data_IF_288479067748
#
_entry.id   IF_288479067748
#
_cell.length_a   1.000
_cell.length_b   1.000
_cell.length_c   1.000
_cell.angle_alpha   90.00
_cell.angle_beta   90.00
_cell.angle_gamma   90.00
#
_symmetry.space_group_name_H-M   'P 1'
#
loop_
_entity.id
_entity.type
_entity.pdbx_description
1 polymer ?
#
# COMPACT_ATOMS: atom_id res chain seq x y z
N UNK A 1 -4.00 23.05 -8.45
CA UNK A 1 -4.79 21.91 -8.70
C UNK A 1 -4.90 20.83 -8.01
N UNK A 2 -6.15 20.57 -7.26
CA UNK A 2 -6.12 19.30 -6.97
C UNK A 2 -5.84 17.85 -7.62
N UNK A 3 -5.14 17.13 -7.21
CA UNK A 3 -5.36 15.87 -8.13
C UNK A 3 -6.09 15.33 -8.03
N UNK A 4 -6.89 14.52 -8.70
CA UNK A 4 -8.32 14.06 -8.69
C UNK A 4 -7.73 12.48 -9.21
N UNK A 5 -8.63 11.59 -8.09
CA UNK A 5 -8.63 10.06 -8.81
C UNK A 5 -8.97 9.81 -10.04
N UNK A 6 -8.08 8.69 -10.60
CA UNK A 6 -8.72 8.05 -11.87
C UNK A 6 -9.49 7.23 -11.90
N UNK A 7 -9.58 6.31 -10.99
CA UNK A 7 -10.34 5.23 -11.00
C UNK A 7 -10.67 4.58 -9.53
N UNK A 8 -11.16 3.62 -9.62
CA UNK A 8 -11.42 3.25 -8.40
C UNK A 8 -10.21 1.76 -8.18
N UNK A 9 -10.68 1.67 -7.26
CA UNK A 9 -9.64 0.02 -6.82
C UNK A 9 -10.13 -1.05 -7.42
N UNK A 10 -9.40 -2.09 -8.00
CA UNK A 10 -9.65 -3.15 -8.71
C UNK A 10 -10.20 -3.69 -7.86
N UNK A 11 -10.20 -3.80 -6.32
CA UNK A 11 -10.99 -5.11 -5.80
C UNK A 11 -12.12 -4.26 -4.95
N UNK A 12 -12.77 -3.37 -5.63
CA UNK A 12 -13.68 -2.32 -4.85
C UNK A 12 -14.91 -3.17 -3.98
N UNK A 13 -15.23 -4.31 -4.73
CA UNK A 13 -16.39 -5.14 -4.53
C UNK A 13 -15.71 -5.60 -3.36
N UNK A 14 -14.70 -6.17 -3.31
CA UNK A 14 -14.09 -6.98 -1.48
C UNK A 14 -13.54 -6.17 -0.31
N UNK A 15 -13.38 -4.93 -1.24
CA UNK A 15 -13.68 -3.82 0.20
C UNK A 15 -15.18 -3.66 0.59
N UNK A 16 -15.83 -3.50 -0.26
CA UNK A 16 -17.22 -3.38 0.21
C UNK A 16 -17.98 -4.54 1.64
N UNK A 17 -17.29 -5.65 0.69
CA UNK A 17 -17.43 -6.91 1.98
C UNK A 17 -16.70 -6.78 2.97
N UNK A 18 -15.57 -6.44 2.92
CA UNK A 18 -14.78 -6.14 4.45
C UNK A 18 -15.26 -5.23 4.92
N UNK A 19 -16.01 -4.20 4.49
CA UNK A 19 -16.53 -2.66 5.09
C UNK A 19 -18.01 -3.32 5.72
N UNK A 20 -18.50 -3.66 5.31
CA UNK A 20 -19.67 -4.52 5.72
C UNK A 20 -19.52 -5.59 6.78
N UNK A 21 -18.49 -6.28 6.87
CA UNK A 21 -17.69 -7.22 7.82
C UNK A 21 -17.38 -6.27 9.12
N UNK A 22 -16.31 -5.16 8.55
CA UNK A 22 -16.02 -4.14 9.89
C UNK A 22 -17.64 -3.47 10.74
N UNK A 23 -18.17 -2.71 9.68
CA UNK A 23 -19.43 -2.43 10.46
C UNK A 23 -20.39 -3.04 11.62
N UNK A 24 -20.49 -4.85 11.09
CA UNK A 24 -20.72 -5.59 12.10
C UNK A 24 -20.22 -5.46 13.40
N UNK A 25 -19.49 -5.30 13.80
CA UNK A 25 -17.88 -5.64 14.87
C UNK A 25 -18.78 -4.28 15.51
N UNK A 26 -18.33 -5.15 17.14
CA UNK A 26 -18.70 -4.14 18.10
C UNK A 26 -17.25 -3.40 18.36
N UNK A 27 -17.55 -2.02 19.11
CA UNK A 27 -16.32 -1.28 19.31
C UNK A 27 -15.10 -2.30 20.19
N UNK A 28 -15.55 -3.21 21.05
CA UNK A 28 -14.44 -4.02 21.95
C UNK A 28 -13.64 -4.89 20.74
N UNK A 29 -14.41 -5.66 19.37
CA UNK A 29 -13.82 -6.30 18.89
C UNK A 29 -13.12 -5.52 18.00
N UNK A 30 -13.03 -4.37 17.31
CA UNK A 30 -12.55 -3.64 16.80
C UNK A 30 -11.33 -2.94 17.24
N UNK A 31 -11.29 -3.16 18.70
CA UNK A 31 -10.23 -2.40 19.36
C UNK A 31 -9.17 -3.38 19.31
N UNK A 32 -9.17 -4.90 19.30
CA UNK A 32 -8.58 -6.31 19.15
C UNK A 32 -8.58 -6.26 18.38
N UNK A 33 -9.24 -5.86 17.14
CA UNK A 33 -8.48 -5.86 15.77
C UNK A 33 -7.75 -4.63 15.39
N UNK A 34 -7.71 -4.10 15.63
CA UNK A 34 -6.54 -3.00 14.96
C UNK A 34 -5.93 -2.62 15.83
N UNK A 35 -5.77 -3.36 17.58
CA UNK A 35 -4.76 -3.37 18.21
C UNK A 35 -4.17 -1.91 18.46
N UNK A 36 -5.11 -0.69 19.14
CA UNK A 36 -4.56 0.42 19.38
C UNK A 36 -5.25 0.83 20.41
N UNK A 37 -4.96 2.27 21.02
CA UNK A 37 -5.69 2.94 22.43
C UNK A 37 -7.02 3.18 21.59
N UNK A 38 -7.91 3.66 22.83
CA UNK A 38 -9.32 3.92 22.69
C UNK A 38 -9.08 5.31 21.97
N UNK A 39 -8.65 6.29 22.30
CA UNK A 39 -8.79 7.58 20.99
C UNK A 39 -8.41 7.08 19.66
N UNK A 40 -8.09 6.66 19.54
CA UNK A 40 -7.71 5.41 18.42
C UNK A 40 -8.93 4.84 17.56
N UNK A 41 -9.40 4.23 18.34
CA UNK A 41 -10.18 3.30 18.55
C UNK A 41 -11.69 4.63 18.07
N UNK A 42 -11.81 5.21 18.95
CA UNK A 42 -13.25 6.03 18.53
C UNK A 42 -13.23 6.99 17.03
N UNK A 43 -11.95 7.53 16.90
CA UNK A 43 -11.78 8.06 15.38
C UNK A 43 -11.90 7.53 14.66
N UNK A 44 -11.59 6.18 14.47
CA UNK A 44 -11.53 4.93 13.09
C UNK A 44 -13.59 4.15 13.44
N UNK A 45 -13.58 4.62 14.37
CA UNK A 45 -15.20 3.81 14.54
C UNK A 45 -16.62 5.05 13.85
N UNK A 46 -15.79 5.89 13.95
CA UNK A 46 -16.57 7.30 13.18
C UNK A 46 -16.62 7.35 11.75
N UNK A 47 -14.90 7.06 11.10
CA UNK A 47 -14.69 7.65 10.04
C UNK A 47 -15.11 5.83 8.96
N UNK A 48 -15.46 4.67 9.84
CA UNK A 48 -15.55 3.45 9.34
C UNK A 48 -17.54 4.17 9.13
N UNK A 49 -18.29 4.15 10.65
CA UNK A 49 -19.68 4.72 9.89
C UNK A 49 -20.07 5.76 8.82
N UNK A 50 -18.94 6.89 8.47
CA UNK A 50 -19.17 7.55 7.73
C UNK A 50 -18.52 7.51 6.09
N UNK A 51 -17.86 6.30 6.49
CA UNK A 51 -17.33 5.56 4.98
C UNK A 51 -17.64 5.33 3.79
N UNK A 52 -17.49 5.85 2.65
CA UNK A 52 -17.94 5.97 1.73
C UNK A 52 -17.01 5.54 0.44
N UNK A 53 -16.83 4.43 -0.37
CA UNK A 53 -16.06 3.81 -0.94
C UNK A 53 -16.22 4.30 -2.52
N UNK A 54 -17.42 5.52 -2.70
CA UNK A 54 -16.87 6.07 -3.98
C UNK A 54 -17.34 7.15 -4.29
N UNK A 55 -17.32 7.89 -3.15
CA UNK A 55 -17.92 9.47 -3.26
C UNK A 55 -16.46 10.21 -2.50
N UNK A 56 -16.14 11.43 -2.66
CA UNK A 56 -14.91 12.10 -1.79
C UNK A 56 -13.31 11.77 -1.55
N UNK A 57 -13.40 10.50 -2.71
CA UNK A 57 -12.31 9.90 -2.69
C UNK A 57 -10.77 10.67 -3.03
N UNK A 58 -9.71 10.22 -2.40
CA UNK A 58 -8.21 10.66 -2.26
C UNK A 58 -7.33 9.79 -3.20
N UNK A 59 -6.22 10.28 -3.93
CA UNK A 59 -5.38 9.47 -4.82
C UNK A 59 -4.86 8.69 -3.33
N UNK A 60 -4.60 7.45 -3.89
CA UNK A 60 -4.20 6.38 -2.98
C UNK A 60 -2.44 6.94 -2.36
N UNK A 61 -1.82 7.46 -3.47
CA UNK A 61 -0.46 7.43 -3.33
C UNK A 61 -0.01 9.09 -2.39
N UNK A 62 -1.23 10.13 -2.32
CA UNK A 62 -1.68 10.84 -1.67
C UNK A 62 -2.63 10.89 -0.26
N UNK A 63 -2.85 9.87 -0.23
CA UNK A 63 -3.23 9.28 0.97
C UNK A 63 -3.03 8.57 2.19
N UNK A 64 -1.85 7.75 1.72
CA UNK A 64 -0.99 7.14 2.83
C UNK A 64 -0.24 7.95 3.08
N UNK A 65 -0.55 7.56 4.66
CA UNK A 65 0.88 8.44 5.77
C UNK A 65 2.00 7.33 6.18
N UNK A 66 3.16 7.70 6.37
CA UNK A 66 3.99 7.15 6.81
C UNK A 66 5.43 7.19 6.58
N UNK A 67 6.72 6.80 7.14
CA UNK A 67 8.42 6.83 6.18
C UNK A 67 8.31 6.85 5.01
N UNK A 68 7.92 5.98 4.70
CA UNK A 68 8.42 5.68 3.14
C UNK A 68 7.40 6.38 2.51
N UNK A 69 6.46 7.18 2.73
CA UNK A 69 5.59 7.82 1.95
C UNK A 69 6.23 9.51 1.86
N UNK A 70 6.76 10.05 3.22
CA UNK A 70 7.51 10.90 3.41
C UNK A 70 8.66 11.08 2.81
N UNK A 71 9.35 10.10 2.52
CA UNK A 71 10.74 10.20 1.65
C UNK A 71 10.65 9.96 0.16
N UNK A 72 9.24 9.32 -0.12
CA UNK A 72 8.72 9.36 -1.81
C UNK A 72 8.42 10.57 -1.91
N UNK A 73 7.75 11.33 -0.90
CA UNK A 73 7.26 13.03 -1.25
C UNK A 73 6.62 12.74 -2.55
N UNK A 74 5.79 12.34 -2.22
CA UNK A 74 4.65 12.38 -3.94
C UNK A 74 3.85 13.42 -3.84
N UNK A 75 4.40 14.58 -3.01
CA UNK A 75 3.24 15.80 -3.48
C UNK A 75 4.31 16.71 -4.26
N UNK A 76 5.91 16.37 -4.83
CA UNK A 76 6.96 17.20 -5.56
C UNK A 76 7.01 16.34 -7.17
N UNK A 77 6.27 15.38 -7.43
CA UNK A 77 6.52 15.23 -8.40
C UNK A 77 5.37 15.65 -9.48
N UNK A 78 5.74 15.98 -10.61
CA UNK A 78 5.45 16.50 -11.70
C UNK A 78 4.69 15.61 -12.93
N UNK A 79 3.58 15.56 -13.41
CA UNK A 79 2.73 15.13 -14.21
C UNK A 79 3.00 13.59 -14.86
N UNK A 80 4.39 13.65 -15.57
CA UNK A 80 5.42 12.44 -16.15
C UNK A 80 5.68 11.41 -15.23
N UNK A 81 6.34 12.11 -13.62
CA UNK A 81 5.97 11.10 -12.93
C UNK A 81 4.55 10.69 -12.31
N UNK A 82 3.62 11.67 -11.87
CA UNK A 82 2.20 10.25 -11.84
C UNK A 82 1.93 9.39 -12.81
N UNK A 83 2.31 9.57 -14.45
CA UNK A 83 2.32 8.99 -15.45
C UNK A 83 3.54 7.49 -14.93
N UNK A 84 4.40 7.62 -15.03
CA UNK A 84 5.51 6.64 -14.31
C UNK A 84 4.78 6.03 -13.16
N UNK A 85 4.79 6.21 -12.41
CA UNK A 85 3.86 5.70 -11.42
C UNK A 85 2.65 4.75 -11.50
N UNK A 86 2.00 5.39 -12.09
CA UNK A 86 0.51 4.66 -12.25
C UNK A 86 0.87 3.62 -13.00
N UNK A 87 1.37 3.47 -14.10
CA UNK A 87 1.88 2.57 -14.80
C UNK A 87 3.06 1.20 -14.12
N UNK A 88 3.66 1.66 -13.31
CA UNK A 88 4.83 0.71 -12.98
C UNK A 88 4.52 0.56 -11.16
N UNK A 89 3.96 1.48 -10.26
CA UNK A 89 3.78 1.31 -8.91
C UNK A 89 2.89 0.46 -8.50
N UNK A 90 2.75 -0.35 -7.30
CA UNK A 90 1.27 -1.22 -7.07
C UNK A 90 1.71 -0.76 -5.66
N UNK A 91 0.10 -0.48 -4.50
CA UNK A 91 0.67 -0.35 -3.14
C UNK A 91 -0.10 -1.35 -2.92
N UNK A 92 0.27 -2.14 -1.36
CA UNK A 92 -0.08 -3.52 -1.11
C UNK A 92 -1.10 -2.67 0.13
N UNK A 93 -2.43 -2.87 0.12
CA UNK A 93 -3.65 -2.56 1.07
C UNK A 93 -3.73 -3.64 1.85
N UNK A 94 -4.54 -3.56 3.14
CA UNK A 94 -5.23 -5.17 3.58
C UNK A 94 -6.86 -4.46 3.77
N UNK A 95 -6.73 -3.43 2.99
CA UNK A 95 -8.45 -2.95 2.62
C UNK A 95 -8.89 -2.89 1.31
N UNK A 96 -7.84 -2.58 0.78
CA UNK A 96 -8.46 -2.38 -0.61
C UNK A 96 -7.59 -3.36 -1.99
N UNK A 97 -6.82 -4.40 -1.15
CA UNK A 97 -5.80 -5.27 -2.27
C UNK A 97 -4.68 -4.76 -2.82
N UNK A 98 -4.83 -4.69 -3.54
CA UNK A 98 -3.41 -3.80 -4.69
C UNK A 98 -4.62 -2.68 -5.45
N UNK A 99 -3.31 -1.60 -5.03
CA UNK A 99 -4.18 0.03 -5.58
C UNK A 99 -2.80 0.36 -6.84
N UNK A 100 -3.86 0.79 -7.91
CA UNK A 100 -2.49 1.78 -8.44
C UNK A 100 -2.25 3.30 -7.60
N UNK A 101 -1.73 3.92 -8.17
CA UNK A 101 -1.22 5.67 -7.17
C UNK A 101 -2.46 6.23 -7.45
N UNK A 102 -3.05 6.43 -8.21
CA UNK A 102 -4.65 7.48 -8.57
C UNK A 102 -5.96 6.74 -8.07
N UNK A 103 -5.54 5.47 -7.60
CA UNK A 103 -6.80 5.04 -7.67
C UNK A 103 -7.17 5.99 -6.34
N UNK A 104 -8.78 5.90 -6.32
CA UNK A 104 -9.53 6.84 -5.13
C UNK A 104 -9.88 5.68 -3.81
N UNK A 105 -9.04 6.30 -3.25
CA UNK A 105 -9.67 5.98 -1.59
C UNK A 105 -9.90 6.62 -0.95
N UNK A 106 -10.66 6.58 0.46
CA UNK A 106 -11.23 6.72 1.86
C UNK A 106 -10.28 6.44 3.04
N UNK A 107 -10.02 7.00 4.04
CA UNK A 107 -9.15 6.66 5.16
C UNK A 107 -9.71 5.58 6.10
N UNK A 108 -9.01 4.29 5.73
CA UNK A 108 -9.43 3.13 6.67
C UNK A 108 -8.11 2.61 7.69
N UNK A 109 -8.46 1.75 8.74
CA UNK A 109 -7.50 1.31 9.43
C UNK A 109 -7.97 -0.40 9.28
N UNK A 110 -6.87 -1.03 8.85
CA UNK A 110 -7.07 -2.84 9.06
C UNK A 110 -5.84 -2.88 8.47
N UNK A 111 -5.11 -3.56 9.65
CA UNK A 111 -3.59 -4.34 9.20
C UNK A 111 -3.33 -5.65 8.52
N UNK A 112 -2.22 -5.60 7.56
CA UNK A 112 -2.42 -6.81 7.16
C UNK A 112 -2.14 -8.41 7.90
N UNK A 113 -2.43 -8.39 9.12
CA UNK A 113 -2.22 -9.70 10.13
C UNK A 113 -4.19 -10.02 10.01
N UNK A 114 -4.38 -9.08 9.54
CA UNK A 114 -6.21 -9.55 9.70
C UNK A 114 -6.87 -10.31 8.42
N UNK A 115 -6.39 -11.56 8.19
CA UNK A 115 -7.46 -12.02 7.25
C UNK A 115 -7.24 -11.68 5.60
N UNK A 116 -6.10 -11.13 5.08
CA UNK A 116 -6.40 -10.15 3.69
C UNK A 116 -5.92 -11.25 2.64
N UNK A 117 -5.78 -12.48 2.96
CA UNK A 117 -5.55 -13.35 2.57
C UNK A 117 -6.00 -14.13 0.37
N UNK A 118 -7.54 -12.80 0.42
CA UNK A 118 -8.19 -13.31 -0.59
C UNK A 118 -8.07 -12.51 -1.86
N UNK A 119 -7.03 -11.16 -1.59
CA UNK A 119 -6.94 -9.92 -2.41
C UNK A 119 -6.15 -9.65 -3.29
N UNK A 120 -5.37 -11.07 -3.74
CA UNK A 120 -3.71 -10.60 -4.42
C UNK A 120 -3.66 -11.02 -5.75
N UNK A 121 -4.72 -11.37 -6.15
CA UNK A 121 -4.77 -12.36 -7.33
C UNK A 121 -4.67 -10.85 -8.44
N UNK A 122 -3.44 -11.00 -9.00
CA UNK A 122 -3.28 -10.14 -10.18
C UNK A 122 -2.18 -8.68 -10.61
N UNK A 123 -1.25 -8.90 -9.24
CA UNK A 123 -0.50 -8.38 -9.29
C UNK A 123 0.68 -8.32 -10.62
N UNK A 124 0.30 -9.26 -11.30
CA UNK A 124 0.96 -9.46 -12.61
C UNK A 124 1.37 -8.12 -13.55
N UNK A 125 2.33 -7.84 -14.45
CA UNK A 125 2.42 -7.56 -15.65
C UNK A 125 2.66 -7.91 -16.42
N UNK A 126 2.09 -7.39 -17.77
CA UNK A 126 2.68 -8.12 -18.88
C UNK A 126 4.26 -8.50 -19.37
N UNK A 127 4.78 -8.35 -18.86
CA UNK A 127 6.15 -8.93 -18.94
C UNK A 127 6.44 -9.51 -17.76
N UNK A 128 6.13 -9.88 -16.56
CA UNK A 128 5.90 -10.91 -15.92
C UNK A 128 7.33 -9.96 -14.18
N UNK A 129 8.00 -8.61 -14.74
CA UNK A 129 8.90 -8.09 -14.14
C UNK A 129 8.25 -7.84 -12.45
N UNK A 130 9.12 -8.41 -11.33
CA UNK A 130 8.21 -7.60 -9.65
C UNK A 130 9.16 -7.38 -9.44
N UNK A 131 9.26 -6.06 -8.86
CA UNK A 131 10.49 -5.65 -8.10
C UNK A 131 9.65 -5.45 -6.65
N UNK A 132 10.19 -6.21 -5.56
CA UNK A 132 9.44 -5.88 -4.38
C UNK A 132 10.14 -4.86 -3.31
N UNK A 133 9.81 -4.01 -3.05
CA UNK A 133 9.71 -3.03 -2.23
C UNK A 133 9.30 -3.14 -1.02
N UNK A 134 8.23 -3.64 -0.89
CA UNK A 134 7.41 -4.15 0.14
C UNK A 134 8.02 -4.90 1.57
N UNK A 135 7.79 -4.63 2.60
CA UNK A 135 8.11 -5.53 3.88
C UNK A 135 7.83 -6.76 3.90
N UNK A 136 9.09 -7.77 4.54
CA UNK A 136 8.33 -9.30 4.47
C UNK A 136 6.94 -9.51 4.65
N UNK A 137 6.17 -8.96 5.83
CA UNK A 137 5.03 -8.75 6.12
C UNK A 137 3.86 -8.74 4.80
N UNK A 138 4.41 -7.64 4.27
CA UNK A 138 3.32 -7.36 2.75
C UNK A 138 3.76 -8.37 1.73
N UNK A 139 4.90 -8.75 1.25
CA UNK A 139 5.54 -9.41 0.01
C UNK A 139 4.96 -10.73 0.59
N UNK A 140 4.69 -11.60 1.37
CA UNK A 140 4.08 -13.03 1.43
C UNK A 140 3.01 -13.48 0.70
N UNK A 141 2.05 -11.97 0.88
CA UNK A 141 0.97 -12.06 0.09
C UNK A 141 0.59 -12.14 -1.48
N UNK A 142 2.37 -11.82 -2.24
CA UNK A 142 1.98 -11.68 -3.48
C UNK A 142 3.04 -13.13 -3.61
N UNK A 143 3.91 -13.45 -3.05
CA UNK A 143 5.01 -14.24 -2.98
C UNK A 143 4.33 -15.99 -3.34
N UNK A 144 3.37 -16.62 -2.96
CA UNK A 144 2.60 -17.10 -3.34
C UNK A 144 2.17 -17.35 -4.55
N UNK A 145 1.72 -16.53 -5.48
CA UNK A 145 0.79 -16.21 -6.59
C UNK A 145 2.06 -16.43 -7.62
N UNK A 146 3.25 -16.06 -7.08
CA UNK A 146 4.45 -16.32 -8.18
C UNK A 146 4.56 -17.68 -9.08
N UNK A 147 4.47 -17.39 -10.21
CA UNK A 147 4.67 -18.43 -11.29
C UNK A 147 6.11 -18.90 -11.55
N UNK A 148 6.90 -19.77 -12.31
CA UNK A 148 7.97 -20.01 -12.77
C UNK A 148 8.22 -19.02 -14.38
N UNK A 149 7.22 -18.17 -14.49
CA UNK A 149 7.72 -17.35 -15.82
C UNK A 149 8.11 -16.08 -15.24
N UNK A 150 7.60 -15.34 -13.98
CA UNK A 150 7.52 -14.44 -13.40
C UNK A 150 9.19 -13.84 -12.38
N UNK A 151 9.55 -12.96 -13.26
CA UNK A 151 10.89 -12.45 -12.61
C UNK A 151 10.68 -11.54 -11.42
N UNK A 152 11.00 -12.04 -10.04
CA UNK A 152 10.67 -11.39 -8.57
C UNK A 152 12.21 -10.90 -8.41
N UNK A 153 12.21 -10.10 -8.26
CA UNK A 153 13.29 -9.04 -7.54
C UNK A 153 13.33 -8.46 -6.23
N UNK A 154 13.64 -8.95 -5.20
CA UNK A 154 13.03 -8.70 -3.90
C UNK A 154 14.99 -7.55 -3.66
N UNK A 155 14.34 -6.24 -3.02
CA UNK A 155 15.34 -5.52 -2.59
C UNK A 155 15.17 -5.14 -1.36
N UNK A 156 16.20 -5.78 0.07
CA UNK A 156 16.48 -5.12 0.70
C UNK A 156 17.49 -4.48 1.13
N UNK A 157 16.78 -3.38 1.61
CA UNK A 157 17.73 -2.00 2.78
C UNK A 157 18.22 -2.90 4.13
N UNK A 158 19.68 -2.74 3.99
CA UNK A 158 20.50 -2.98 5.22
C UNK A 158 21.81 -2.10 5.51
N UNK A 159 21.97 -2.00 6.85
CA UNK A 159 23.22 -1.64 7.68
C UNK A 159 24.50 -2.87 7.92
N UNK A 160 26.20 -2.65 7.62
CA UNK A 160 26.60 -3.32 7.65
C UNK A 160 26.88 -2.80 8.94
N UNK A 161 26.80 -3.83 10.37
CA UNK A 161 26.55 -3.75 11.67
C UNK A 161 27.96 -5.04 12.23
N UNK A 162 28.82 -4.24 12.91
CA UNK A 162 29.68 -5.49 13.67
C UNK A 162 29.70 -6.72 12.85
N UNK A 163 30.29 -6.55 10.96
CA UNK A 163 30.44 -7.25 10.10
C UNK A 163 29.15 -8.03 9.74
N UNK A 164 27.86 -7.67 10.05
CA UNK A 164 26.63 -8.30 10.12
C UNK A 164 26.05 -7.70 9.32
N UNK A 165 24.97 -8.02 7.97
CA UNK A 165 24.02 -6.86 7.20
C UNK A 165 22.59 -7.09 8.32
N UNK A 166 21.90 -5.95 9.09
CA UNK A 166 21.00 -5.94 9.89
C UNK A 166 20.20 -4.79 9.68
N UNK A 167 19.21 -5.34 8.91
CA UNK A 167 18.00 -4.38 8.76
C UNK A 167 17.36 -3.53 9.88
N UNK A 168 17.47 -2.37 9.96
CA UNK A 168 16.56 -1.47 10.83
C UNK A 168 15.50 -0.94 10.26
N UNK A 169 14.52 -1.07 10.80
CA UNK A 169 12.83 -1.26 10.01
C UNK A 169 12.76 0.62 9.86
N UNK A 170 13.03 1.17 10.62
CA UNK A 170 13.11 2.85 10.20
C UNK A 170 13.77 3.40 8.85
N UNK A 171 15.43 2.76 8.78
CA UNK A 171 16.37 3.36 8.11
C UNK A 171 15.64 2.67 6.42
N UNK A 172 15.10 1.46 6.90
CA UNK A 172 14.40 0.48 5.85
C UNK A 172 12.92 0.94 5.19
N UNK A 173 12.19 2.04 5.95
CA UNK A 173 11.24 2.33 5.13
C UNK A 173 11.41 3.70 4.72
N UNK A 174 12.64 4.66 5.27
CA UNK A 174 13.19 5.82 4.16
C UNK A 174 13.73 5.34 3.16
N UNK A 175 14.97 3.89 3.07
CA UNK A 175 14.95 3.80 1.62
C UNK A 175 14.07 3.26 0.65
N UNK A 176 12.78 2.63 0.97
CA UNK A 176 12.14 2.33 0.33
C UNK A 176 11.47 3.47 -0.73
N UNK A 177 10.85 4.08 0.21
CA UNK A 177 10.50 5.88 -0.08
C UNK A 177 11.46 6.13 -1.22
N UNK A 178 13.00 6.44 -0.89
CA UNK A 178 13.78 7.25 -1.70
C UNK A 178 14.22 6.03 -2.61
N UNK A 179 14.10 5.26 -2.90
CA UNK A 179 14.34 4.01 -3.82
C UNK A 179 12.74 4.30 -5.17
N UNK A 180 11.89 4.69 -4.54
CA UNK A 180 10.47 4.62 -5.51
C UNK A 180 10.81 6.17 -5.77
N UNK A 181 11.19 6.87 -5.56
CA UNK A 181 11.63 8.40 -5.95
C UNK A 181 12.58 8.52 -6.99
N UNK A 182 13.03 8.06 -6.99
CA UNK A 182 14.48 7.91 -7.28
C UNK A 182 14.16 7.11 -9.07
N UNK A 183 13.66 5.95 -8.52
CA UNK A 183 12.84 5.30 -10.01
C UNK A 183 11.91 5.83 -10.68
N UNK A 184 11.13 6.74 -10.00
CA UNK A 184 10.24 8.19 -10.32
C UNK A 184 10.68 8.79 -11.09
N UNK A 185 11.61 9.54 -10.77
CA UNK A 185 12.54 10.63 -10.62
C UNK A 185 13.23 10.35 -13.00
N UNK A 186 13.69 9.28 -12.60
CA UNK A 186 14.69 8.46 -13.36
C UNK A 186 14.33 7.68 -14.82
N UNK A 187 12.72 7.27 -14.74
CA UNK A 187 11.96 6.91 -15.28
C UNK A 187 12.72 5.52 -15.88
N UNK A 188 12.80 4.64 -14.51
CA UNK A 188 13.70 3.73 -14.46
C UNK A 188 12.53 1.99 -15.09
N UNK A 189 12.64 1.54 -16.15
CA UNK A 189 11.52 0.60 -16.94
C UNK A 189 12.62 -0.55 -16.56
N UNK A 190 13.77 -0.41 -16.57
CA UNK A 190 14.47 -2.34 -16.16
C UNK A 190 15.70 -2.30 -15.49
N UNK A 191 15.47 -3.23 -14.54
CA UNK A 191 16.06 -3.65 -13.14
C UNK A 191 17.81 -3.71 -13.22
#
# INVERSE_FOLDING_TARGET
>A
DTLEPVGLPMFIDRSTEILAWLKGKSKDELKELWKCNDKIVEQNVRRLENMDLYHRLTPAILSYEGIAYQYMAPTVFEDGHFEYIQEHLRILSAFYGVLKPMDGVTPYRLEMKAKADMLYKGVRDEKGIIINLASKEYSKCIERYLSEEDTYISITFSELSAGKLVTKGTYAKMARGEMIRFMTENCIENP
#
